data_IF_809716979372
#
_entry.id   IF_809716979372
#
_cell.length_a   1.000
_cell.length_b   1.000
_cell.length_c   1.000
_cell.angle_alpha   90.00
_cell.angle_beta   90.00
_cell.angle_gamma   90.00
#
_symmetry.space_group_name_H-M   'P 1'
#
loop_
_entity.id
_entity.type
_entity.pdbx_description
1 polymer ?
#
# COMPACT_ATOMS: atom_id res chain seq x y z
N UNK A 1 5.84 -20.20 44.49
CA UNK A 1 6.59 -19.94 42.89
C UNK A 1 5.71 -20.03 41.85
N UNK A 2 5.44 -19.43 41.35
CA UNK A 2 3.71 -19.79 39.98
C UNK A 2 4.43 -19.60 39.02
N UNK A 3 3.89 -21.13 37.88
CA UNK A 3 4.12 -21.24 36.90
C UNK A 3 2.90 -20.55 35.81
N UNK A 4 2.98 -19.82 34.96
CA UNK A 4 1.52 -18.87 34.79
C UNK A 4 1.93 -18.87 33.17
N UNK A 5 0.88 -19.52 32.41
CA UNK A 5 0.75 -20.07 30.84
C UNK A 5 0.03 -18.46 30.41
N UNK A 6 0.48 -18.07 28.77
CA UNK A 6 -0.09 -17.06 28.14
C UNK A 6 -0.09 -15.76 29.06
N UNK A 7 0.82 -15.31 29.84
CA UNK A 7 1.21 -14.23 30.86
C UNK A 7 1.92 -13.43 30.71
N UNK A 8 1.97 -11.70 31.30
CA UNK A 8 3.24 -11.47 31.15
C UNK A 8 3.14 -10.97 32.73
N UNK A 9 3.90 -10.35 32.73
CA UNK A 9 3.97 -9.29 34.38
C UNK A 9 5.50 -8.93 34.90
N UNK A 10 5.40 -8.23 36.19
CA UNK A 10 6.76 -8.10 36.52
C UNK A 10 6.59 -8.50 38.47
N UNK A 11 5.61 -9.20 38.47
CA UNK A 11 5.15 -9.92 40.07
C UNK A 11 6.51 -10.47 40.49
N UNK A 12 6.78 -10.86 41.69
CA UNK A 12 8.35 -11.57 41.79
C UNK A 12 7.35 -12.84 41.84
N UNK A 13 8.23 -14.07 42.38
CA UNK A 13 8.07 -15.40 42.04
C UNK A 13 6.82 -16.35 41.27
N UNK A 14 6.75 -15.14 39.80
CA UNK A 14 5.66 -15.12 38.52
C UNK A 14 7.01 -15.71 37.41
N UNK A 15 6.36 -16.74 37.06
CA UNK A 15 7.28 -17.08 35.63
C UNK A 15 6.13 -17.73 34.42
N UNK A 16 7.00 -16.72 33.29
CA UNK A 16 5.55 -16.56 32.25
C UNK A 16 6.13 -17.58 31.52
N UNK A 17 5.24 -18.73 30.91
CA UNK A 17 5.29 -20.01 29.71
C UNK A 17 4.62 -18.85 28.69
N UNK A 18 4.90 -19.55 27.48
CA UNK A 18 4.66 -19.52 26.31
C UNK A 18 5.12 -20.28 25.55
N UNK A 19 4.07 -20.92 23.71
CA UNK A 19 4.93 -21.37 23.13
C UNK A 19 6.07 -19.83 22.42
N UNK A 20 7.10 -20.62 21.85
CA UNK A 20 8.14 -19.62 21.18
C UNK A 20 7.38 -19.42 19.68
N UNK A 21 7.77 -17.95 19.01
CA UNK A 21 7.47 -18.19 17.41
C UNK A 21 7.96 -19.00 16.90
N UNK A 22 9.15 -19.76 17.46
CA UNK A 22 9.71 -21.40 16.34
C UNK A 22 9.50 -22.71 17.05
N UNK A 23 8.79 -23.44 16.59
CA UNK A 23 7.97 -24.66 17.24
C UNK A 23 9.09 -25.52 16.92
N UNK A 24 9.20 -26.53 18.40
CA UNK A 24 7.86 -26.48 19.16
C UNK A 24 8.41 -25.88 20.33
N UNK A 25 9.29 -24.76 20.14
CA UNK A 25 10.50 -24.24 21.52
C UNK A 25 9.13 -23.43 22.07
N UNK A 26 9.49 -23.46 23.39
CA UNK A 26 9.12 -22.37 24.85
C UNK A 26 9.96 -21.64 25.51
N UNK A 27 9.24 -20.62 25.84
CA UNK A 27 9.98 -19.82 26.63
C UNK A 27 9.15 -19.77 28.17
N UNK A 28 10.15 -19.75 29.18
CA UNK A 28 9.88 -19.60 30.47
C UNK A 28 10.94 -18.09 30.57
N UNK A 29 9.83 -17.58 31.09
CA UNK A 29 10.67 -15.97 31.53
C UNK A 29 10.10 -15.04 32.28
N UNK A 30 10.88 -14.43 32.88
CA UNK A 30 10.44 -13.65 34.22
C UNK A 30 9.19 -12.66 33.90
N UNK A 31 9.08 -11.82 32.83
CA UNK A 31 8.63 -11.28 32.69
C UNK A 31 7.71 -11.22 31.49
N UNK A 32 7.24 -12.33 30.40
CA UNK A 32 6.69 -12.52 29.55
C UNK A 32 7.15 -13.38 28.18
N UNK A 33 6.73 -12.75 26.87
CA UNK A 33 6.93 -13.16 25.87
C UNK A 33 6.88 -12.12 24.61
N UNK A 34 7.15 -11.85 23.98
CA UNK A 34 7.78 -10.90 22.52
C UNK A 34 8.17 -9.81 23.14
N UNK A 35 7.51 -8.36 23.30
CA UNK A 35 7.94 -7.15 23.66
C UNK A 35 7.93 -6.75 25.42
N UNK A 36 7.75 -8.39 26.00
CA UNK A 36 7.47 -8.28 27.64
C UNK A 36 8.81 -8.78 27.81
N UNK A 37 9.74 -9.97 27.08
CA UNK A 37 10.47 -10.74 27.10
C UNK A 37 11.63 -10.01 28.29
N UNK A 38 12.16 -10.84 28.90
CA UNK A 38 13.33 -10.09 30.00
C UNK A 38 14.27 -10.09 28.92
N UNK A 39 14.67 -10.75 27.84
CA UNK A 39 15.75 -10.79 26.73
C UNK A 39 15.77 -9.24 25.58
N UNK A 40 14.54 -8.82 25.76
CA UNK A 40 14.42 -7.88 25.21
C UNK A 40 15.31 -6.17 26.21
N UNK A 41 15.60 -6.37 27.43
CA UNK A 41 16.23 -5.45 27.83
C UNK A 41 17.76 -6.14 28.02
N UNK A 42 18.41 -5.99 26.46
CA UNK A 42 19.83 -6.37 26.54
C UNK A 42 20.94 -6.05 26.98
N UNK A 43 21.08 -5.46 27.96
CA UNK A 43 22.03 -5.14 28.94
C UNK A 43 22.52 -6.15 29.92
N UNK A 44 21.16 -6.90 30.02
CA UNK A 44 21.47 -7.92 31.28
C UNK A 44 21.96 -9.33 30.22
N UNK A 45 21.78 -9.49 29.00
CA UNK A 45 21.94 -11.09 28.24
C UNK A 45 22.99 -10.49 26.85
N UNK A 46 23.66 -9.26 26.75
CA UNK A 46 24.62 -9.18 25.50
C UNK A 46 25.72 -9.47 25.80
N UNK A 47 26.67 -10.06 27.21
CA UNK A 47 27.60 -10.45 27.44
C UNK A 47 27.74 -12.34 27.24
N UNK A 48 26.51 -13.09 27.57
CA UNK A 48 26.07 -14.36 27.18
C UNK A 48 26.07 -14.29 26.03
N UNK A 49 25.66 -13.61 24.95
CA UNK A 49 25.39 -13.85 23.56
C UNK A 49 26.35 -13.68 22.67
N UNK A 50 27.30 -12.35 23.39
CA UNK A 50 28.50 -12.07 23.10
C UNK A 50 29.41 -13.17 23.06
N UNK A 51 29.79 -13.99 23.72
CA UNK A 51 30.54 -15.34 24.12
C UNK A 51 29.94 -16.48 23.07
N UNK A 52 29.08 -16.22 22.61
CA UNK A 52 28.59 -17.51 21.31
C UNK A 52 29.90 -17.27 19.64
N UNK A 53 30.31 -18.27 20.00
CA UNK A 53 31.24 -18.46 18.38
C UNK A 53 30.33 -18.48 17.36
N UNK A 54 30.88 -17.94 16.19
CA UNK A 54 30.31 -17.28 14.74
C UNK A 54 29.95 -18.64 14.49
N UNK A 55 30.80 -19.44 14.74
CA UNK A 55 30.46 -21.45 14.19
C UNK A 55 29.74 -22.09 14.77
N UNK A 56 29.52 -21.74 15.99
CA UNK A 56 28.12 -22.02 16.82
C UNK A 56 27.08 -22.21 16.23
N UNK A 57 26.94 -20.32 16.48
CA UNK A 57 25.84 -19.40 16.06
C UNK A 57 24.94 -20.06 14.59
N UNK A 58 26.13 -20.31 13.70
CA UNK A 58 25.78 -20.93 12.25
C UNK A 58 24.97 -22.45 12.31
N UNK A 59 25.76 -23.11 13.12
CA UNK A 59 25.59 -24.44 13.09
C UNK A 59 24.01 -24.50 13.59
N UNK A 60 23.78 -23.69 14.63
CA UNK A 60 22.24 -23.50 15.48
C UNK A 60 21.35 -23.14 14.55
N UNK A 61 21.52 -22.33 13.69
CA UNK A 61 20.49 -21.28 12.87
C UNK A 61 20.43 -22.34 11.46
N UNK A 62 21.31 -23.28 11.04
CA UNK A 62 21.21 -24.42 9.92
C UNK A 62 20.34 -25.52 9.92
N UNK A 63 21.21 -25.68 11.68
CA UNK A 63 19.67 -26.95 12.17
C UNK A 63 18.41 -26.76 11.97
N UNK A 64 17.90 -25.50 12.56
CA UNK A 64 17.03 -25.35 12.17
C UNK A 64 16.52 -24.81 10.95
N UNK A 65 16.97 -23.90 10.11
CA UNK A 65 16.75 -23.25 8.67
C UNK A 65 16.49 -24.79 7.77
N UNK A 66 17.49 -26.11 8.19
CA UNK A 66 16.94 -27.30 7.67
C UNK A 66 15.60 -27.68 7.64
N UNK A 67 15.32 -27.78 8.67
CA UNK A 67 14.29 -28.33 9.44
C UNK A 67 13.01 -27.61 8.65
N UNK A 68 12.86 -26.18 8.53
CA UNK A 68 11.84 -25.58 7.92
C UNK A 68 11.76 -25.82 6.65
N UNK A 69 12.94 -25.47 5.65
CA UNK A 69 13.02 -26.52 4.30
C UNK A 69 12.55 -27.85 4.01
N UNK A 70 13.39 -28.89 4.97
CA UNK A 70 12.98 -30.31 4.73
C UNK A 70 11.00 -30.49 4.78
N UNK A 71 10.77 -30.06 6.52
CA UNK A 71 9.10 -30.81 6.79
C UNK A 71 8.15 -29.43 6.27
N UNK A 72 8.67 -28.11 5.73
CA UNK A 72 7.93 -27.27 5.25
C UNK A 72 7.14 -26.44 6.69
N UNK A 73 7.38 -26.67 7.89
CA UNK A 73 6.67 -26.91 8.90
C UNK A 73 6.92 -25.43 9.57
N UNK A 74 5.50 -24.46 9.69
CA UNK A 74 5.75 -23.20 10.69
C UNK A 74 4.64 -23.70 11.81
N UNK A 75 4.69 -22.66 12.54
CA UNK A 75 3.77 -22.52 13.64
C UNK A 75 2.23 -22.77 13.57
N UNK A 76 1.50 -22.47 12.37
CA UNK A 76 0.10 -22.53 11.87
C UNK A 76 0.11 -23.87 10.64
N UNK A 77 -0.98 -24.85 10.20
CA UNK A 77 -0.92 -25.25 9.13
C UNK A 77 -0.47 -24.34 7.64
N UNK A 78 0.19 -24.99 7.18
CA UNK A 78 0.30 -24.17 5.59
C UNK A 78 -0.23 -24.62 4.75
N UNK A 79 -0.94 -24.23 3.35
CA UNK A 79 -1.60 -24.54 2.11
C UNK A 79 -0.64 -25.23 1.52
N UNK A 80 -0.78 -26.47 0.99
CA UNK A 80 -0.02 -27.20 -0.05
C UNK A 80 -0.10 -26.65 -1.12
N UNK A 81 1.66 -26.36 -1.64
CA UNK A 81 2.00 -25.35 -3.07
C UNK A 81 1.11 -25.68 -4.26
N UNK A 82 0.72 -24.32 -4.31
CA UNK A 82 0.60 -24.54 -5.95
C UNK A 82 1.68 -24.22 -6.65
N UNK A 83 2.23 -24.49 -7.87
CA UNK A 83 2.72 -24.05 -9.00
C UNK A 83 2.52 -22.27 -8.98
N UNK A 84 2.83 -21.41 -8.25
CA UNK A 84 2.33 -20.33 -8.84
C UNK A 84 4.21 -19.69 -9.15
N UNK A 85 4.06 -19.15 -10.12
CA UNK A 85 5.20 -18.08 -11.02
C UNK A 85 5.75 -17.02 -9.69
N UNK A 86 6.43 -16.94 -8.85
CA UNK A 86 6.38 -15.81 -8.03
C UNK A 86 7.40 -14.76 -8.90
N UNK A 87 7.24 -13.26 -8.49
CA UNK A 87 7.86 -12.88 -9.29
C UNK A 87 9.73 -12.92 -8.98
N UNK A 88 10.55 -12.21 -10.17
CA UNK A 88 12.12 -12.51 -9.92
C UNK A 88 12.62 -11.76 -8.61
N UNK A 89 11.36 -10.28 -7.99
CA UNK A 89 11.93 -9.79 -6.54
C UNK A 89 11.35 -9.01 -6.34
N UNK A 90 10.55 -9.35 -4.83
CA UNK A 90 9.21 -8.75 -4.27
C UNK A 90 9.88 -9.06 -2.99
N UNK A 91 9.04 -7.44 -2.10
CA UNK A 91 8.94 -7.67 -0.95
C UNK A 91 8.04 -8.39 -0.39
N UNK A 92 8.35 -9.29 0.55
CA UNK A 92 6.82 -10.24 1.58
C UNK A 92 6.12 -9.59 3.11
N UNK A 93 5.07 -9.11 3.39
CA UNK A 93 4.73 -8.40 4.27
C UNK A 93 3.60 -9.56 4.79
N UNK A 94 4.16 -10.65 5.79
CA UNK A 94 3.24 -11.36 6.30
C UNK A 94 2.72 -9.83 7.35
N UNK A 95 1.23 -10.11 7.55
CA UNK A 95 0.45 -9.50 8.08
C UNK A 95 -0.06 -10.51 9.64
N UNK A 96 -0.24 -9.73 10.81
CA UNK A 96 -0.38 -10.06 11.77
C UNK A 96 -1.96 -10.14 12.23
N UNK A 97 -2.58 -10.65 13.14
CA UNK A 97 -3.97 -10.45 14.18
C UNK A 97 -3.69 -8.89 14.42
N UNK A 98 -4.57 -8.09 14.26
CA UNK A 98 -4.46 -6.93 14.83
C UNK A 98 -4.74 -6.75 16.48
N UNK A 99 -5.76 -7.20 16.90
CA UNK A 99 -6.07 -7.54 18.34
C UNK A 99 -4.90 -8.49 18.94
N UNK A 100 -3.80 -9.07 18.32
CA UNK A 100 -3.07 -9.57 19.08
C UNK A 100 -2.46 -8.63 20.27
N UNK A 101 -1.77 -8.96 21.31
CA UNK A 101 -1.97 -8.40 22.31
C UNK A 101 -0.21 -7.58 21.98
N UNK A 102 0.23 -8.33 21.26
CA UNK A 102 1.87 -8.04 20.96
C UNK A 102 1.83 -7.42 20.05
N UNK A 103 1.03 -6.85 19.45
CA UNK A 103 1.12 -5.95 18.24
C UNK A 103 1.36 -4.38 19.18
N UNK A 104 0.81 -4.24 20.19
CA UNK A 104 0.98 -2.60 20.44
C UNK A 104 2.59 -2.85 21.68
N UNK A 105 3.65 -3.38 20.55
CA UNK A 105 5.22 -2.93 21.08
C UNK A 105 5.29 -2.40 19.42
N UNK A 106 4.55 -2.09 18.79
CA UNK A 106 4.65 -1.56 17.30
C UNK A 106 4.71 0.34 17.54
N UNK A 107 5.01 1.07 17.15
CA UNK A 107 4.51 2.73 17.09
C UNK A 107 3.58 2.49 16.29
N UNK A 108 3.85 1.58 15.38
CA UNK A 108 2.58 1.54 13.99
C UNK A 108 1.67 0.87 13.98
N UNK A 109 0.62 1.58 13.09
CA UNK A 109 -1.01 0.47 12.77
C UNK A 109 -0.05 -0.45 11.25
N UNK A 110 -0.47 -1.12 11.61
CA UNK A 110 -0.39 -2.26 10.67
C UNK A 110 -0.45 -1.88 9.15
N UNK A 111 -1.98 -1.75 9.18
CA UNK A 111 -2.69 -0.68 7.81
C UNK A 111 -1.41 0.44 7.47
N UNK A 112 -1.40 0.99 7.88
CA UNK A 112 0.10 2.28 7.74
C UNK A 112 0.79 1.52 7.21
N UNK A 113 1.34 1.15 7.72
CA UNK A 113 2.98 -0.23 7.12
C UNK A 113 2.71 -0.06 5.87
N UNK A 114 1.18 -1.44 5.74
CA UNK A 114 0.62 -1.66 4.43
C UNK A 114 0.93 -0.70 3.35
N UNK A 115 -0.18 0.40 3.90
CA UNK A 115 -0.53 1.32 2.83
C UNK A 115 1.03 2.14 2.24
N UNK A 116 1.78 2.48 3.05
CA UNK A 116 3.22 3.28 3.11
C UNK A 116 4.10 2.07 1.92
N UNK A 117 4.13 0.53 1.96
CA UNK A 117 3.93 -0.04 1.17
C UNK A 117 3.94 -0.09 -0.01
N UNK A 118 2.76 -0.28 0.32
CA UNK A 118 1.87 -0.41 -1.57
C UNK A 118 2.53 1.02 -2.16
N UNK A 119 2.85 2.26 -1.57
CA UNK A 119 2.55 3.30 -2.23
C UNK A 119 4.26 3.18 -2.66
N UNK A 120 5.62 2.72 -2.04
CA UNK A 120 7.04 2.79 -2.46
C UNK A 120 7.08 1.61 -3.42
N UNK A 121 6.02 0.29 -3.19
CA UNK A 121 5.53 -0.57 -4.28
C UNK A 121 5.25 0.25 -5.87
N UNK A 122 4.33 0.74 -5.36
CA UNK A 122 3.93 1.92 -6.99
C UNK A 122 4.98 2.71 -7.34
N UNK A 123 6.02 3.58 -6.62
CA UNK A 123 7.25 4.44 -7.06
C UNK A 123 8.30 3.33 -7.57
N UNK A 124 8.50 2.28 -6.99
CA UNK A 124 9.55 1.65 -7.53
C UNK A 124 9.71 0.64 -8.40
N UNK A 125 8.43 0.30 -8.83
CA UNK A 125 7.52 -0.88 -9.54
C UNK A 125 8.12 -2.47 -8.70
N UNK A 126 8.73 -2.41 -7.82
CA UNK A 126 8.72 -3.92 -7.12
C UNK A 126 7.32 -4.07 -6.44
N UNK A 127 7.36 -5.32 -6.72
CA UNK A 127 6.12 -6.33 -6.16
C UNK A 127 6.32 -6.69 -4.32
N UNK A 128 5.19 -6.27 -4.08
CA UNK A 128 4.84 -6.31 -2.75
C UNK A 128 3.57 -7.34 -2.53
N UNK A 129 4.54 -8.63 -2.15
CA UNK A 129 3.55 -10.09 -1.77
C UNK A 129 2.68 -9.54 -0.35
N UNK A 130 1.57 -9.98 -0.03
CA UNK A 130 1.47 -9.79 1.50
C UNK A 130 0.60 -10.92 1.50
N UNK A 131 0.79 -11.80 2.65
CA UNK A 131 -0.11 -12.39 3.06
C UNK A 131 -0.65 -12.64 4.14
N UNK A 132 -2.54 -12.41 4.13
CA UNK A 132 -3.13 -12.46 5.47
C UNK A 132 -2.71 -13.57 6.33
N UNK A 133 -3.17 -13.11 7.76
CA UNK A 133 -3.20 -14.18 8.89
C UNK A 133 -4.27 -15.01 8.62
N UNK A 134 -4.27 -16.16 8.54
CA UNK A 134 -5.30 -16.90 8.42
C UNK A 134 -6.77 -17.12 9.99
N UNK A 135 -6.11 -16.78 10.56
CA UNK A 135 -7.10 -16.39 12.11
C UNK A 135 -7.39 -14.31 11.89
N UNK A 136 -7.36 -13.87 11.01
CA UNK A 136 -7.39 -12.85 11.38
C UNK A 136 -8.71 -12.44 10.79
N UNK A 137 -9.96 -11.66 11.35
CA UNK A 137 -10.93 -11.54 11.40
C UNK A 137 -11.19 -9.87 11.10
N UNK A 138 -10.20 -9.19 10.87
CA UNK A 138 -10.84 -7.72 10.87
C UNK A 138 -11.01 -7.91 9.45
N UNK A 139 -12.63 -6.82 8.93
CA UNK A 139 -13.06 -6.27 8.05
C UNK A 139 -11.92 -5.25 7.77
N UNK A 140 -11.45 -4.09 8.13
CA UNK A 140 -10.60 -3.01 7.45
C UNK A 140 -9.60 -3.73 6.71
N UNK A 141 -8.73 -4.75 7.59
CA UNK A 141 -7.01 -5.49 6.26
C UNK A 141 -8.03 -5.94 5.26
N UNK A 142 -8.99 -6.72 5.37
CA UNK A 142 -10.00 -7.09 4.01
C UNK A 142 -10.10 -6.48 3.09
N UNK A 143 -10.68 -5.18 3.24
CA UNK A 143 -11.07 -4.39 2.31
C UNK A 143 -10.03 -3.36 2.00
N UNK A 144 -9.24 -2.61 2.89
CA UNK A 144 -7.67 -2.63 2.55
C UNK A 144 -6.65 -3.13 1.29
N UNK A 145 -6.70 -4.48 1.84
CA UNK A 145 -5.92 -5.28 0.90
C UNK A 145 -6.51 -5.34 -1.06
N UNK A 146 -7.94 -5.79 -0.69
CA UNK A 146 -8.84 -5.30 -1.97
C UNK A 146 -8.62 -3.97 -2.66
N UNK A 147 -9.10 -2.90 -1.93
CA UNK A 147 -8.63 -1.82 -2.21
C UNK A 147 -7.12 -1.38 -2.87
N UNK A 148 -6.06 -1.43 -2.19
CA UNK A 148 -4.98 -1.56 -2.96
C UNK A 148 -4.77 -2.36 -4.15
N UNK A 149 -4.98 -3.99 -4.17
CA UNK A 149 -4.80 -4.66 -5.46
C UNK A 149 -5.37 -3.54 -6.45
N UNK A 150 -6.71 -3.66 -6.15
CA UNK A 150 -7.86 -2.79 -7.02
C UNK A 150 -6.70 -1.58 -7.67
N UNK A 151 -6.07 -1.13 -6.83
CA UNK A 151 -5.49 0.36 -7.26
C UNK A 151 -4.15 0.39 -7.91
N UNK A 152 -3.52 -0.39 -7.12
CA UNK A 152 -1.83 -1.18 -7.31
C UNK A 152 -1.32 -2.60 -8.18
N UNK A 153 -1.15 -2.48 -9.58
CA UNK A 153 -0.88 -3.56 -9.85
C UNK A 153 0.63 -4.36 -9.37
N UNK A 154 1.24 -3.91 -8.61
CA UNK A 154 2.56 -3.98 -7.58
C UNK A 154 2.15 -4.77 -6.05
N UNK A 155 0.90 -4.42 -5.80
CA UNK A 155 0.35 -5.37 -4.42
C UNK A 155 -0.38 -6.64 -5.34
N UNK A 156 0.17 -7.76 -4.43
CA UNK A 156 -0.23 -8.90 -4.22
C UNK A 156 -0.59 -9.45 -3.25
N UNK A 157 -1.70 -10.41 -3.38
CA UNK A 157 -2.38 -11.24 -1.77
C UNK A 157 -2.22 -12.52 -2.57
N UNK A 158 -1.19 -13.15 -1.65
CA UNK A 158 -1.20 -14.50 -1.48
C UNK A 158 -1.28 -15.82 -0.84
N UNK A 159 -1.68 -16.71 -0.86
CA UNK A 159 -1.89 -17.73 0.22
C UNK A 159 -0.57 -18.73 -0.25
N UNK A 160 0.43 -19.01 0.37
CA UNK A 160 1.68 -20.10 -0.60
C UNK A 160 2.08 -20.17 0.63
N UNK A 161 3.23 -21.55 0.73
CA UNK A 161 3.57 -21.82 2.47
C UNK A 161 4.60 -20.51 2.38
N UNK A 162 4.73 -19.88 3.88
CA UNK A 162 5.40 -18.88 4.33
C UNK A 162 7.21 -18.60 3.89
N UNK A 163 7.33 -20.13 4.26
CA UNK A 163 8.95 -20.44 3.51
C UNK A 163 9.50 -20.58 2.02
N UNK A 164 8.35 -20.90 0.97
CA UNK A 164 8.50 -20.40 0.15
C UNK A 164 8.43 -19.31 -0.36
N UNK A 165 7.62 -18.38 0.44
CA UNK A 165 7.61 -17.10 0.22
C UNK A 165 8.77 -16.10 0.51
N UNK A 166 9.76 -16.96 1.73
CA UNK A 166 10.92 -16.16 2.39
C UNK A 166 11.72 -16.36 1.27
N UNK A 167 11.98 -17.73 0.69
CA UNK A 167 13.15 -17.88 -0.12
C UNK A 167 13.82 -16.76 -1.20
N UNK A 168 12.79 -15.89 -1.73
CA UNK A 168 12.64 -15.50 -2.79
C UNK A 168 12.35 -13.99 -3.05
N UNK A 169 12.55 -13.81 -1.45
CA UNK A 169 11.85 -12.22 -1.27
C UNK A 169 13.28 -11.86 -0.89
N UNK A 170 12.96 -10.15 -1.57
CA UNK A 170 14.09 -9.18 -1.19
C UNK A 170 14.62 -9.00 -0.14
N UNK A 171 13.21 -8.95 0.40
CA UNK A 171 12.97 -8.78 2.26
C UNK A 171 11.92 -9.17 2.68
N UNK A 172 11.56 -9.14 4.14
CA UNK A 172 10.37 -9.48 4.98
C UNK A 172 10.37 -8.15 5.74
N UNK A 173 9.33 -7.90 5.60
CA UNK A 173 8.64 -6.55 6.24
C UNK A 173 7.65 -7.25 7.14
N UNK A 174 7.47 -6.82 8.36
CA UNK A 174 6.70 -7.37 9.63
C UNK A 174 6.60 -6.39 10.66
N UNK A 175 5.45 -6.45 11.19
CA UNK A 175 5.36 -5.99 12.76
C UNK A 175 6.48 -6.60 13.74
N UNK A 176 5.71 -7.77 14.35
CA UNK A 176 6.21 -8.75 15.40
C UNK A 176 6.09 -10.17 14.75
N UNK A 177 5.66 -10.27 13.59
CA UNK A 177 4.99 -12.06 13.32
C UNK A 177 6.13 -12.66 13.86
N UNK A 178 5.64 -14.07 13.97
CA UNK A 178 6.93 -15.42 14.17
C UNK A 178 7.43 -15.55 12.74
N UNK A 179 6.48 -15.33 11.57
CA UNK A 179 7.16 -15.51 9.99
C UNK A 179 8.20 -14.62 10.04
N UNK A 180 8.35 -13.28 11.07
CA UNK A 180 9.94 -12.67 10.80
C UNK A 180 10.82 -13.30 11.75
N UNK A 181 10.88 -14.17 12.80
CA UNK A 181 12.11 -15.07 13.09
C UNK A 181 12.24 -15.99 12.03
N UNK A 182 11.02 -16.10 11.70
CA UNK A 182 11.64 -17.80 10.86
C UNK A 182 12.00 -17.11 9.29
N UNK A 183 11.98 -15.96 8.67
CA UNK A 183 12.92 -15.22 7.86
C UNK A 183 14.41 -14.81 8.26
N UNK A 184 14.44 -14.53 9.39
CA UNK A 184 15.92 -14.63 9.72
C UNK A 184 16.63 -15.80 10.03
N UNK A 185 16.27 -16.80 10.09
CA UNK A 185 16.42 -18.37 10.34
C UNK A 185 16.59 -18.63 9.04
N UNK A 186 15.83 -18.72 8.10
CA UNK A 186 15.81 -18.49 6.54
C UNK A 186 16.78 -17.65 5.71
N UNK A 187 17.25 -16.88 6.29
CA UNK A 187 18.70 -15.65 5.89
C UNK A 187 17.91 -15.06 5.29
N UNK A 188 16.88 -14.37 5.27
CA UNK A 188 16.25 -13.48 4.35
C UNK A 188 16.43 -11.67 5.30
N UNK A 189 16.52 -10.93 4.54
CA UNK A 189 17.02 -9.07 4.81
C UNK A 189 15.40 -9.25 5.93
N UNK A 190 15.48 -8.77 7.21
CA UNK A 190 14.23 -8.99 8.12
C UNK A 190 13.83 -7.31 8.33
N UNK A 191 12.98 -6.31 8.38
CA UNK A 191 12.74 -5.36 8.72
C UNK A 191 10.99 -5.50 9.92
N UNK A 192 11.68 -4.89 11.04
CA UNK A 192 10.46 -5.02 11.71
C UNK A 192 10.27 -3.67 12.62
N UNK A 193 8.87 -3.71 13.03
CA UNK A 193 8.56 -2.21 13.73
C UNK A 193 8.31 -2.63 15.05
N UNK A 194 7.91 -3.78 15.48
CA UNK A 194 7.35 -4.21 16.74
C UNK A 194 8.51 -4.93 17.76
N UNK A 195 8.54 -4.78 19.34
CA UNK A 195 9.34 -5.30 20.07
C UNK A 195 9.14 -6.65 20.14
N UNK A 196 9.86 -7.40 20.38
CA UNK A 196 10.05 -9.27 20.00
C UNK A 196 11.31 -9.41 20.72
N UNK A 197 11.22 -10.82 21.39
CA UNK A 197 12.98 -11.56 21.61
C UNK A 197 13.71 -10.92 20.52
N UNK A 198 13.11 -11.44 19.20
CA UNK A 198 14.21 -11.15 18.12
C UNK A 198 14.72 -10.03 17.16
N UNK A 199 13.87 -9.19 18.02
CA UNK A 199 12.97 -7.71 17.31
C UNK A 199 14.97 -6.86 16.99
N UNK A 200 16.09 -6.95 18.02
CA UNK A 200 17.23 -6.59 18.05
C UNK A 200 18.27 -7.39 16.77
N UNK A 201 17.95 -8.55 16.30
CA UNK A 201 18.62 -8.96 14.69
C UNK A 201 17.78 -8.55 13.62
N UNK A 202 16.71 -7.94 13.61
CA UNK A 202 16.04 -7.30 12.82
C UNK A 202 16.37 -5.91 12.57
N UNK A 203 16.07 -5.63 11.26
CA UNK A 203 16.40 -3.84 10.76
C UNK A 203 15.36 -3.42 11.32
N UNK A 204 15.27 -2.14 12.34
CA UNK A 204 14.17 -1.52 13.27
C UNK A 204 13.28 -0.67 11.48
N UNK A 205 12.51 -0.74 12.27
CA UNK A 205 11.52 0.17 11.15
C UNK A 205 11.11 1.06 12.29
N UNK A 206 11.69 2.32 12.25
CA UNK A 206 11.89 3.57 13.24
C UNK A 206 10.81 4.89 12.96
N UNK A 207 10.81 4.53 11.32
CA UNK A 207 9.87 5.55 11.02
C UNK A 207 8.87 4.91 9.68
N UNK A 208 7.65 5.63 9.32
CA UNK A 208 7.09 4.92 8.46
C UNK A 208 7.78 5.21 6.76
N UNK A 209 8.96 6.28 7.21
CA UNK A 209 9.80 7.17 6.13
C UNK A 209 10.71 5.66 5.75
N UNK A 210 10.78 4.73 6.80
CA UNK A 210 11.80 3.82 6.39
C UNK A 210 11.58 2.82 5.52
N UNK A 211 10.10 2.26 5.46
CA UNK A 211 9.67 1.26 4.76
C UNK A 211 10.16 2.05 3.23
N UNK A 212 10.29 3.06 2.80
CA UNK A 212 10.64 3.38 1.13
C UNK A 212 12.09 2.62 0.84
N UNK A 213 13.23 3.00 1.72
CA UNK A 213 14.43 2.29 1.62
C UNK A 213 14.55 1.04 1.60
N UNK A 214 13.57 -0.11 1.98
CA UNK A 214 13.21 -1.09 1.98
C UNK A 214 13.09 -1.90 0.37
N UNK A 215 12.25 -0.76 0.05
CA UNK A 215 12.01 -0.69 -1.69
C UNK A 215 13.37 -0.49 -2.63
N UNK A 216 13.94 0.34 -2.36
CA UNK A 216 15.19 1.59 -2.96
C UNK A 216 16.32 0.80 -2.81
N UNK A 217 16.79 0.53 -2.01
CA UNK A 217 18.35 0.24 -1.34
C UNK A 217 17.94 -1.59 -0.97
N UNK A 218 19.73 -2.29 -1.43
CA UNK A 218 19.96 -3.22 -0.94
C UNK A 218 19.59 -3.92 0.33
N UNK A 219 19.18 -4.79 0.58
CA UNK A 219 18.73 -5.32 1.49
C UNK A 219 19.29 -5.54 2.53
N UNK A 220 19.57 -5.25 3.96
CA UNK A 220 20.20 -5.73 5.47
C UNK A 220 20.00 -7.25 5.87
N UNK A 221 21.63 -7.41 5.61
CA UNK A 221 21.33 -9.05 5.99
C UNK A 221 21.69 -8.85 7.60
N UNK A 222 21.49 -9.93 8.70
CA UNK A 222 22.11 -10.39 9.77
C UNK A 222 23.63 -10.02 9.88
N UNK A 223 24.02 -9.14 10.70
CA UNK A 223 25.81 -9.20 11.22
C UNK A 223 25.54 -10.43 11.96
N UNK A 224 27.30 -10.87 12.80
CA UNK A 224 27.53 -11.29 13.55
C UNK A 224 26.90 -11.48 15.00
N UNK A 225 26.94 -10.46 15.34
CA UNK A 225 26.54 -10.70 16.38
C UNK A 225 24.53 -11.16 16.67
N UNK A 226 23.81 -10.27 15.57
CA UNK A 226 22.76 -10.63 15.83
C UNK A 226 22.45 -11.71 15.11
N UNK A 227 23.12 -13.03 14.26
CA UNK A 227 23.12 -14.52 14.73
C UNK A 227 23.37 -15.05 15.62
N UNK A 228 24.35 -14.35 16.69
CA UNK A 228 24.72 -14.89 18.17
C UNK A 228 22.95 -14.51 18.80
N UNK A 229 22.46 -13.96 18.88
CA UNK A 229 21.33 -13.89 19.38
C UNK A 229 20.36 -14.52 18.51
N UNK A 230 20.31 -14.81 17.90
CA UNK A 230 19.16 -16.05 17.49
C UNK A 230 19.74 -17.13 17.65
N UNK A 231 20.52 -17.40 17.29
CA UNK A 231 21.48 -18.98 17.98
C UNK A 231 21.01 -18.86 19.81
N UNK A 232 21.42 -18.24 20.53
CA UNK A 232 20.95 -18.01 21.79
C UNK A 232 19.81 -18.27 22.23
N UNK A 233 18.58 -17.50 21.13
CA UNK A 233 17.38 -17.74 21.81
C UNK A 233 16.74 -19.12 21.17
N UNK A 234 17.91 -19.88 20.09
CA UNK A 234 16.82 -21.19 19.97
C UNK A 234 17.95 -22.45 20.45
N UNK A 235 19.24 -21.92 21.30
CA UNK A 235 20.02 -22.88 21.96
C UNK A 235 19.55 -22.89 23.23
N UNK A 236 19.53 -21.92 24.04
CA UNK A 236 19.71 -21.51 25.09
C UNK A 236 18.68 -21.03 25.85
N UNK A 237 17.71 -20.23 25.04
CA UNK A 237 16.82 -18.90 26.01
C UNK A 237 15.38 -19.95 25.77
N UNK A 238 14.88 -20.21 24.64
CA UNK A 238 13.66 -21.28 24.34
C UNK A 238 14.12 -22.69 24.74
N UNK A 239 13.52 -23.26 25.22
CA UNK A 239 13.53 -25.09 25.62
C UNK A 239 12.95 -25.62 24.69
N UNK A 240 12.90 -26.93 24.09
CA UNK A 240 12.14 -27.58 23.66
C UNK A 240 11.84 -28.53 24.88
N UNK A 241 10.32 -29.12 24.69
CA UNK A 241 9.42 -29.75 25.33
C UNK A 241 10.30 -31.25 25.65
N UNK A 242 11.04 -31.22 24.23
CA UNK A 242 12.04 -32.85 24.80
C UNK A 242 13.01 -32.73 25.59
N UNK A 243 13.60 -31.63 26.00
CA UNK A 243 15.14 -31.04 26.49
C UNK A 243 14.86 -31.66 27.98
N UNK A 244 14.54 -32.22 28.50
CA UNK A 244 14.34 -32.64 30.18
C UNK A 244 15.38 -31.34 30.89
N UNK A 245 16.84 -31.42 30.38
CA UNK A 245 17.85 -31.10 31.29
C UNK A 245 17.70 -29.50 31.08
N UNK A 246 17.52 -28.81 29.66
CA UNK A 246 17.15 -27.39 29.78
C UNK A 246 15.95 -26.96 30.66
N UNK A 247 14.55 -27.91 30.76
CA UNK A 247 13.84 -27.48 31.46
C UNK A 247 14.21 -27.35 33.21
N UNK A 248 14.88 -28.36 33.28
CA UNK A 248 15.48 -28.40 35.07
C UNK A 248 16.29 -27.55 35.27
N UNK A 249 17.18 -26.95 34.08
CA UNK A 249 17.67 -25.83 34.47
C UNK A 249 17.06 -24.47 34.57
N UNK A 250 15.84 -24.48 33.98
CA UNK A 250 14.98 -23.28 34.02
C UNK A 250 14.68 -23.22 35.26
N UNK A 251 13.67 -24.01 35.83
CA UNK A 251 13.29 -24.77 37.05
C UNK A 251 14.08 -24.41 38.67
N UNK A 252 15.58 -24.96 38.19
CA UNK A 252 16.35 -24.59 39.01
C UNK A 252 16.50 -22.77 39.28
N UNK A 253 17.10 -21.89 38.30
CA UNK A 253 17.16 -20.50 38.37
C UNK A 253 15.72 -20.03 39.05
N UNK A 254 14.86 -20.83 38.32
CA UNK A 254 13.18 -19.80 39.02
C UNK A 254 13.14 -20.45 40.77
N UNK A 255 14.12 -21.48 41.09
CA UNK A 255 13.95 -21.69 42.51
C UNK A 255 15.28 -20.49 42.85
N UNK A 256 15.94 -20.70 42.48
CA UNK A 256 17.40 -19.78 43.26
C UNK A 256 16.91 -17.89 43.37
N UNK A 257 15.81 -18.17 42.20
CA UNK A 257 15.07 -16.10 42.44
C UNK A 257 13.73 -16.43 43.48
N UNK A 258 13.65 -17.80 43.77
CA UNK A 258 12.72 -17.14 44.15
C UNK A 258 12.69 -16.55 46.05
N UNK A 259 12.06 -15.45 45.95
CA UNK A 259 11.46 -14.40 47.39
C UNK A 259 11.11 -15.04 48.10
N UNK A 260 10.99 -15.80 49.58
CA UNK A 260 10.46 -16.05 50.28
C UNK A 260 9.63 -15.60 50.97
N UNK A 261 9.96 -13.88 51.15
CA UNK A 261 9.14 -12.63 51.96
C UNK A 261 8.05 -11.99 51.33
N UNK A 262 7.97 -12.30 49.70
CA UNK A 262 6.92 -12.29 48.78
C UNK A 262 5.61 -12.93 48.57
N UNK A 263 4.54 -11.61 48.87
CA UNK A 263 3.52 -12.41 49.14
C UNK A 263 2.89 -12.46 50.13
N UNK A 264 3.14 -12.80 51.77
CA UNK A 264 3.18 -13.00 52.88
C UNK A 264 2.61 -12.22 53.24
N UNK A 265 1.22 -12.21 52.89
CA UNK A 265 0.37 -11.38 53.65
C UNK A 265 -0.36 -12.43 55.02
N UNK A 266 -0.24 -12.07 56.11
CA UNK A 266 -0.71 -13.11 57.27
C UNK A 266 -1.84 -13.50 57.42
N UNK A 267 -2.81 -12.53 56.50
CA UNK A 267 -4.30 -12.43 57.10
C UNK A 267 -5.04 -12.85 55.30
N UNK A 268 -4.67 -13.51 55.00
CA UNK A 268 -5.79 -14.11 53.54
C UNK A 268 -6.45 -15.32 54.50
N UNK A 269 -7.86 -14.86 54.52
CA UNK A 269 -8.96 -16.34 54.91
C UNK A 269 -9.08 -17.02 53.94
N UNK A 270 -9.32 -18.22 54.06
CA UNK A 270 -10.10 -19.46 52.93
C UNK A 270 -11.09 -19.02 51.86
N UNK A 271 -11.58 -17.60 52.05
CA UNK A 271 -12.39 -17.05 51.20
C UNK A 271 -11.58 -16.61 49.88
N UNK A 272 -10.47 -16.52 49.81
CA UNK A 272 -9.51 -16.58 48.39
C UNK A 272 -9.50 -17.77 47.37
N UNK A 273 -9.58 -19.37 48.21
CA UNK A 273 -9.79 -20.34 47.21
C UNK A 273 -11.45 -20.53 46.51
N UNK A 274 -11.95 -20.13 47.45
CA UNK A 274 -13.50 -19.95 47.11
C UNK A 274 -13.75 -19.02 45.29
N UNK A 275 -12.94 -17.79 45.96
CA UNK A 275 -13.45 -16.84 44.89
C UNK A 275 -12.29 -16.68 43.67
N UNK A 276 -10.95 -17.03 43.65
CA UNK A 276 -10.42 -17.31 42.55
C UNK A 276 -10.59 -18.03 41.74
N UNK A 277 -11.35 -19.13 41.16
CA UNK A 277 -12.29 -19.53 39.60
C UNK A 277 -13.13 -18.12 39.37
N UNK A 278 -13.72 -17.65 40.14
CA UNK A 278 -14.57 -17.10 39.80
C UNK A 278 -13.89 -15.79 39.09
N UNK A 279 -12.74 -15.34 39.88
CA UNK A 279 -11.56 -13.97 39.44
C UNK A 279 -11.02 -14.21 38.10
N UNK A 280 -10.21 -15.59 38.34
CA UNK A 280 -9.91 -15.84 36.89
C UNK A 280 -11.21 -16.07 35.60
N UNK A 281 -11.86 -16.75 35.89
CA UNK A 281 -13.37 -16.13 34.82
C UNK A 281 -13.31 -15.04 34.02
N UNK A 282 -13.57 -14.15 35.30
CA UNK A 282 -13.92 -13.11 34.77
C UNK A 282 -12.71 -12.06 34.19
N UNK A 283 -11.53 -12.30 34.51
CA UNK A 283 -10.27 -11.73 34.18
C UNK A 283 -10.47 -12.38 32.33
N UNK A 284 -10.66 -13.73 32.08
CA UNK A 284 -10.90 -14.41 31.06
C UNK A 284 -11.71 -13.37 30.00
N UNK A 285 -12.64 -13.24 30.35
CA UNK A 285 -13.87 -12.30 29.81
C UNK A 285 -13.42 -11.00 29.74
N UNK A 286 -12.37 -10.23 30.56
CA UNK A 286 -12.27 -8.95 30.66
C UNK A 286 -11.24 -8.80 29.51
N UNK A 287 -10.48 -9.87 29.76
CA UNK A 287 -9.17 -9.92 28.11
C UNK A 287 -10.25 -10.40 27.22
N UNK A 288 -10.81 -11.01 26.68
CA UNK A 288 -12.11 -11.24 25.70
C UNK A 288 -12.30 -10.53 24.71
N UNK A 289 -13.30 -9.59 26.00
CA UNK A 289 -14.29 -8.08 25.40
C UNK A 289 -12.75 -7.16 25.18
N UNK A 290 -11.50 -6.95 25.53
CA UNK A 290 -10.92 -6.44 25.84
C UNK A 290 -10.10 -6.38 24.04
N UNK A 291 -9.67 -7.70 23.93
CA UNK A 291 -9.75 -7.77 22.20
C UNK A 291 -10.86 -7.91 21.59
N UNK A 292 -11.62 -8.02 21.53
CA UNK A 292 -12.77 -7.67 20.70
C UNK A 292 -13.05 -5.47 20.61
N UNK A 293 -13.22 -5.18 21.51
CA UNK A 293 -12.58 -3.75 21.63
C UNK A 293 -12.05 -2.92 20.91
N UNK A 294 -10.65 -3.74 20.86
CA UNK A 294 -9.50 -3.48 20.28
C UNK A 294 -9.46 -3.28 18.20
N UNK A 295 -10.03 -4.91 18.37
CA UNK A 295 -10.55 -5.43 17.20
C UNK A 295 -10.99 -4.07 16.78
N UNK A 296 -12.57 -3.69 17.12
CA UNK A 296 -13.41 -3.19 16.89
C UNK A 296 -12.99 -1.44 16.57
N UNK A 297 -12.24 -1.32 17.05
CA UNK A 297 -11.32 0.02 17.21
C UNK A 297 -10.70 0.24 15.99
N UNK A 298 -9.38 -0.46 15.55
CA UNK A 298 -8.82 -1.26 15.08
C UNK A 298 -9.79 -0.83 13.43
N UNK A 299 -10.29 -1.58 13.13
CA UNK A 299 -11.52 -1.53 12.13
C UNK A 299 -12.35 -0.26 11.96
N UNK A 300 -12.54 0.21 12.58
CA UNK A 300 -13.34 1.40 12.45
C UNK A 300 -12.47 2.79 12.05
N UNK A 301 -11.29 2.61 12.82
CA UNK A 301 -9.88 3.82 12.20
C UNK A 301 -9.71 3.16 10.88
N UNK A 302 -9.10 2.02 10.61
CA UNK A 302 -9.10 1.60 9.22
C UNK A 302 -10.10 2.27 8.05
N UNK A 303 -11.05 1.63 8.49
CA UNK A 303 -12.19 2.09 7.72
C UNK A 303 -12.57 3.43 7.55
N UNK A 304 -12.54 4.33 8.87
CA UNK A 304 -12.73 6.11 9.01
C UNK A 304 -11.58 6.83 7.81
N UNK A 305 -10.31 5.81 7.77
CA UNK A 305 -9.08 6.10 6.89
C UNK A 305 -9.40 6.40 5.20
N UNK A 306 -9.95 5.06 5.08
CA UNK A 306 -10.97 4.85 3.75
C UNK A 306 -11.62 5.73 3.32
N UNK A 307 -12.59 6.14 4.30
CA UNK A 307 -13.65 7.43 3.67
C UNK A 307 -12.87 8.90 3.78
N UNK A 308 -12.11 9.43 4.82
CA UNK A 308 -11.45 10.34 4.36
C UNK A 308 -10.15 10.38 3.13
N UNK A 309 -9.78 9.33 2.66
CA UNK A 309 -9.29 9.39 1.52
C UNK A 309 -10.34 9.22 0.44
N UNK A 310 -11.18 8.78 0.53
CA UNK A 310 -12.60 9.19 -0.48
C UNK A 310 -12.79 10.30 -0.30
N UNK A 311 -12.74 10.78 0.29
CA UNK A 311 -13.38 12.26 0.61
C UNK A 311 -12.63 13.00 -0.49
N UNK A 312 -11.04 13.10 -0.23
CA UNK A 312 -9.62 13.95 -0.86
C UNK A 312 -9.67 13.32 -1.73
N UNK A 313 -9.65 12.15 -2.44
CA UNK A 313 -9.79 11.61 -3.78
C UNK A 313 -11.12 12.25 -4.22
N UNK A 314 -12.13 12.76 -4.36
CA UNK A 314 -13.26 13.41 -4.48
C UNK A 314 -13.26 14.50 -4.58
N UNK A 315 -12.35 15.17 -3.68
CA UNK A 315 -12.17 16.46 -3.96
C UNK A 315 -11.12 16.83 -5.01
N UNK A 316 -10.19 16.17 -5.22
CA UNK A 316 -9.40 15.94 -6.40
C UNK A 316 -10.10 16.25 -7.53
N UNK A 317 -10.81 15.41 -7.85
CA UNK A 317 -11.48 14.75 -8.87
C UNK A 317 -12.31 16.20 -9.51
N UNK A 318 -13.26 16.81 -8.32
CA UNK A 318 -14.23 17.90 -8.53
C UNK A 318 -13.37 19.20 -8.94
N UNK A 319 -12.41 19.31 -8.00
CA UNK A 319 -11.03 20.62 -8.60
C UNK A 319 -10.66 20.49 -10.42
N UNK A 320 -10.43 18.94 -10.44
CA UNK A 320 -10.15 18.85 -11.74
C UNK A 320 -11.34 19.19 -12.68
N UNK A 321 -12.54 18.64 -12.32
CA UNK A 321 -13.46 18.95 -13.18
C UNK A 321 -14.09 20.28 -13.27
N UNK A 322 -13.85 21.30 -12.64
CA UNK A 322 -14.05 22.83 -11.87
C UNK A 322 -12.71 23.29 -12.87
N UNK A 323 -11.48 22.63 -13.23
CA UNK A 323 -10.30 23.56 -14.60
C UNK A 323 -10.96 23.26 -15.57
N UNK A 324 -11.66 21.82 -15.85
CA UNK A 324 -11.74 21.48 -17.64
C UNK A 324 -12.84 22.30 -17.92
N UNK A 325 -13.87 22.34 -16.86
CA UNK A 325 -15.37 23.72 -16.98
C UNK A 325 -14.80 24.97 -17.11
N UNK A 326 -13.75 25.68 -16.51
CA UNK A 326 -13.35 26.92 -16.44
C UNK A 326 -12.67 26.84 -17.99
N UNK A 327 -11.57 26.20 -18.43
CA UNK A 327 -10.83 26.04 -19.79
C UNK A 327 -12.03 25.43 -20.34
N UNK A 328 -13.26 24.94 -20.74
CA UNK A 328 -14.09 25.02 -21.80
C UNK A 328 -14.89 25.96 -21.82
N UNK A 329 -15.24 27.16 -20.83
CA UNK A 329 -15.58 28.16 -21.09
C UNK A 329 -15.62 28.84 -21.35
N UNK A 330 -14.09 29.46 -21.24
CA UNK A 330 -13.02 30.06 -21.84
C UNK A 330 -12.84 29.77 -23.54
N UNK A 331 -13.01 28.63 -23.83
CA UNK A 331 -13.25 28.25 -25.25
C UNK A 331 -14.03 28.54 -26.09
N UNK A 332 -15.32 27.92 -25.45
CA UNK A 332 -16.58 28.84 -26.05
C UNK A 332 -16.51 29.88 -26.22
N UNK A 333 -15.88 30.92 -25.06
CA UNK A 333 -16.28 32.08 -25.02
C UNK A 333 -15.49 33.02 -26.71
N UNK A 334 -14.16 32.36 -26.52
CA UNK A 334 -13.22 32.40 -27.78
C UNK A 334 -13.91 32.13 -29.07
N UNK A 335 -14.28 31.17 -29.68
CA UNK A 335 -15.56 30.99 -30.55
C UNK A 335 -16.59 31.80 -30.90
N UNK A 336 -17.14 31.91 -29.64
CA UNK A 336 -18.40 32.82 -29.87
C UNK A 336 -17.85 34.07 -30.64
N UNK A 337 -16.79 35.05 -30.08
CA UNK A 337 -16.06 35.86 -30.25
C UNK A 337 -15.56 35.97 -31.93
N UNK A 338 -15.04 34.56 -31.98
CA UNK A 338 -14.84 34.67 -33.77
C UNK A 338 -15.84 34.52 -34.78
N UNK A 339 -16.89 33.82 -33.95
CA UNK A 339 -18.17 33.73 -34.56
C UNK A 339 -18.62 34.84 -34.82
N UNK A 340 -18.76 35.82 -33.88
CA UNK A 340 -19.19 37.85 -34.69
C UNK A 340 -17.56 38.12 -35.14
N UNK A 341 -17.15 38.11 -35.33
CA UNK A 341 -15.94 38.50 -36.12
C UNK A 341 -16.44 37.82 -37.80
N UNK A 342 -16.39 36.74 -37.87
CA UNK A 342 -16.98 36.00 -39.06
C UNK A 342 -18.12 36.44 -39.51
N UNK A 343 -18.88 36.62 -38.89
CA UNK A 343 -20.57 37.18 -39.28
C UNK A 343 -20.58 38.76 -39.78
N UNK A 344 -19.82 39.49 -39.47
CA UNK A 344 -19.04 40.98 -39.74
C UNK A 344 -18.46 40.68 -41.11
N UNK A 345 -17.71 39.99 -40.79
CA UNK A 345 -16.79 40.07 -42.15
C UNK A 345 -17.75 39.69 -43.86
N UNK A 346 -18.60 38.41 -43.35
CA UNK A 346 -19.98 38.25 -44.05
C UNK A 346 -20.32 39.23 -44.35
N UNK A 347 -21.54 39.99 -43.34
CA UNK A 347 -21.63 40.97 -43.98
C UNK A 347 -21.18 42.00 -44.82
N UNK A 348 -20.68 42.21 -44.13
CA UNK A 348 -19.28 43.45 -45.50
C UNK A 348 -19.47 42.82 -46.46
N UNK A 349 -19.01 41.37 -46.60
CA UNK A 349 -19.03 40.99 -48.27
C UNK A 349 -20.42 41.01 -49.54
N UNK A 350 -21.41 40.83 -48.77
CA UNK A 350 -22.43 40.37 -49.11
C UNK A 350 -22.96 42.06 -49.11
N UNK A 351 -22.83 43.01 -48.47
CA UNK A 351 -22.95 44.90 -48.53
C UNK A 351 -21.89 45.17 -50.08
N UNK A 352 -20.43 44.37 -50.19
CA UNK A 352 -20.21 44.79 -50.95
C UNK A 352 -20.66 43.91 -52.31
N UNK A 353 -21.24 42.96 -52.29
CA UNK A 353 -21.83 42.15 -53.66
C UNK A 353 -23.15 42.69 -53.90
N UNK A 354 -23.78 43.38 -53.06
CA UNK A 354 -25.14 44.61 -53.43
C UNK A 354 -24.59 45.23 -54.49
N UNK A 355 -23.38 45.99 -53.69
CA UNK A 355 -23.14 47.33 -54.24
C UNK A 355 -22.70 46.86 -55.69
N UNK A 356 -21.86 46.04 -56.22
CA UNK A 356 -21.41 45.34 -57.30
C UNK A 356 -22.46 44.95 -58.06
N UNK A 357 -23.55 44.46 -57.93
CA UNK A 357 -24.64 43.62 -58.77
C UNK A 357 -25.18 45.11 -59.08
N UNK A 358 -25.81 46.21 -58.14
CA UNK A 358 -26.34 47.53 -58.79
C UNK A 358 -25.55 48.16 -59.69
N UNK A 359 -24.21 48.09 -59.74
CA UNK A 359 -23.27 48.51 -60.48
C UNK A 359 -22.82 47.96 -61.88
N UNK A 360 -23.35 46.46 -62.15
CA UNK A 360 -23.87 45.95 -62.87
C UNK A 360 -25.04 46.43 -63.39
N UNK A 361 -25.93 46.14 -62.67
CA UNK A 361 -27.62 46.76 -63.34
C UNK A 361 -27.15 48.16 -63.99
N UNK A 362 -26.63 49.17 -63.24
CA UNK A 362 -26.51 50.18 -64.44
C UNK A 362 -25.68 49.95 -65.55
N UNK A 363 -24.83 49.86 -65.40
CA UNK A 363 -24.02 49.28 -66.82
C UNK A 363 -24.64 48.30 -67.73
N UNK A 364 -25.60 47.30 -67.53
CA UNK A 364 -26.12 46.78 -68.44
C UNK A 364 -27.51 47.90 -68.81
N UNK A 365 -27.94 48.59 -68.39
CA UNK A 365 -29.06 49.86 -68.52
C UNK A 365 -28.17 51.07 -69.73
N UNK A 366 -26.97 51.26 -69.25
CA UNK A 366 -25.87 52.29 -70.18
C UNK A 366 -25.98 51.31 -71.58
N UNK A 367 -25.15 49.97 -71.36
CA UNK A 367 -25.01 49.25 -72.98
C UNK A 367 -26.46 48.99 -73.85
N UNK A 368 -27.36 48.85 -73.11
CA UNK A 368 -28.89 48.87 -73.73
C UNK A 368 -29.26 50.61 -74.48
N UNK A 369 -28.89 50.85 -73.94
CA UNK A 369 -29.42 52.50 -73.80
C UNK A 369 -28.19 52.99 -75.40
N UNK A 370 -27.18 52.42 -75.54
CA UNK A 370 -26.11 52.38 -76.35
C UNK A 370 -26.54 51.95 -77.95
N UNK A 371 -26.87 50.54 -77.20
CA UNK A 371 -27.29 49.22 -78.24
C UNK A 371 -28.49 50.04 -79.22
N UNK A 372 -29.39 50.71 -78.60
CA UNK A 372 -30.84 51.66 -78.96
C UNK A 372 -30.06 52.27 -79.83
N UNK A 373 -28.97 53.43 -79.46
CA UNK A 373 -28.55 54.55 -80.42
C UNK A 373 -27.82 53.96 -81.57
N UNK A 374 -26.92 53.19 -81.44
CA UNK A 374 -26.90 52.26 -82.82
C UNK A 374 -27.89 52.10 -83.42
N UNK A 375 -28.70 51.40 -83.15
CA UNK A 375 -29.55 50.98 -83.83
C UNK A 375 -30.32 52.59 -85.00
N UNK A 376 -30.12 53.05 -84.32
CA UNK A 376 -31.21 54.19 -84.52
C UNK A 376 -29.70 55.03 -85.50
N UNK A 377 -28.68 55.28 -85.30
CA UNK A 377 -27.96 55.72 -86.27
C UNK A 377 -27.88 54.93 -87.63
N UNK A 378 -27.88 53.34 -87.48
CA UNK A 378 -27.71 52.42 -88.39
C UNK A 378 -28.87 52.69 -89.14
N UNK A 379 -30.06 52.89 -88.46
CA UNK A 379 -31.26 53.17 -89.62
C UNK A 379 -31.21 54.60 -90.42
N UNK A 380 -30.41 55.41 -90.01
CA UNK A 380 -30.66 56.70 -90.17
C UNK A 380 -29.34 56.24 -91.27
N UNK A 381 -28.29 55.88 -91.31
CA UNK A 381 -27.37 55.79 -92.55
C UNK A 381 -27.93 54.70 -93.35
N UNK A 382 -28.68 53.41 -93.15
CA UNK A 382 -29.64 52.86 -94.02
C UNK A 382 -30.19 54.14 -94.95
N UNK A 383 -31.25 54.77 -94.18
CA UNK A 383 -31.87 55.82 -95.07
C UNK A 383 -31.25 56.73 -95.82
N UNK A 384 -30.33 57.62 -95.02
CA UNK A 384 -29.37 58.08 -96.03
C UNK A 384 -28.85 57.45 -97.46
N UNK A 385 -28.11 56.02 -97.31
CA UNK A 385 -27.55 55.24 -98.19
C UNK A 385 -28.63 55.37 -99.12
N UNK A 386 -29.82 55.12 -99.00
CA UNK A 386 -30.83 54.71 -100.29
C UNK A 386 -31.33 56.41 -101.05
N UNK A 387 -31.02 57.57 -99.90
CA UNK A 387 -31.12 58.49 -100.45
C UNK A 387 -30.05 58.85 -101.76
N UNK A 388 -28.78 58.55 -101.10
CA UNK A 388 -27.75 58.59 -102.10
C UNK A 388 -28.22 57.86 -103.27
N UNK A 389 -28.52 56.00 -103.66
CA UNK A 389 -29.02 55.72 -104.35
C UNK A 389 -29.91 56.31 -104.85
N UNK A 390 -31.42 56.44 -104.89
CA UNK A 390 -31.87 57.57 -105.39
C UNK A 390 -31.30 58.71 -106.34
N UNK A 391 -30.31 59.34 -105.73
CA UNK A 391 -29.78 60.35 -106.42
C UNK A 391 -28.66 60.08 -107.55
N UNK A 392 -28.16 59.17 -107.40
CA UNK A 392 -27.27 58.10 -108.93
C UNK A 392 -28.17 57.45 -109.89
N UNK A 393 -29.45 57.22 -109.22
CA UNK A 393 -30.45 56.29 -110.47
C UNK A 393 -30.86 57.98 -110.84
N UNK A 394 -30.94 58.37 -110.59
CA UNK A 394 -31.59 60.00 -111.11
C UNK A 394 -30.55 60.54 -112.20
N UNK A 395 -29.47 59.85 -111.92
CA UNK A 395 -28.10 60.83 -113.01
C UNK A 395 -27.75 59.70 -114.57
N UNK A 396 -28.48 58.53 -113.77
CA UNK A 396 -28.43 56.71 -115.05
C UNK A 396 -29.40 57.11 -116.05
N UNK A 397 -30.13 58.04 -115.80
CA UNK A 397 -31.58 58.36 -116.41
C UNK A 397 -31.64 59.27 -117.75
N UNK A 398 -30.37 59.69 -117.82
CA UNK A 398 -30.15 60.73 -118.99
C UNK A 398 -28.84 60.42 -120.26
N UNK A 399 -29.19 59.27 -120.13
CA UNK A 399 -28.25 58.64 -121.84
C UNK A 399 -28.80 57.92 -122.56
#
# INVERSE_FOLDING_TARGET
MVFSYHSFGKEKNVWHLKEAPVTPLFGIDRYGYSGWAEITNLPRKRQEISAISDKHAEEVIEKYRRQFKEKRISKYPQPDEQDVELPAEYIFFPLQVSNDPVSQFSPFNMLDMLKRAAEAARRTGTTLLVKRHPFCPSVAVKRTLQQLTEDNPQVKVVNLNVHTLIEHAKAVMTVNSGVGIEALIDGAAVYAAGKSEWFAAANSIASLEDIDAIFSEAPRYMDSWQKKLIAFLLDSYWVSPSDYAAIERKIEQSIAQFDPDYGIDSALPYASEVFLPIVLDLQGRLEYESRRAKLAIFDFDGLNGSIERLDAIRAQQDAQIAQLRHESEQRIADLEELLQQKQREIGQKESELEQKENEIARVKAELEKHQVQLISLANDLSNSRMESEHLHSGLNHQR
#
